data_IF_486549104418
#
_entry.id   IF_486549104418
#
_cell.length_a   1.000
_cell.length_b   1.000
_cell.length_c   1.000
_cell.angle_alpha   90.00
_cell.angle_beta   90.00
_cell.angle_gamma   90.00
#
_symmetry.space_group_name_H-M   'P 1'
#
loop_
_entity.id
_entity.type
_entity.pdbx_description
1 polymer ?
#
# COMPACT_ATOMS: atom_id res chain seq x y z
N UNK A 1 2.20 3.51 -10.65
CA UNK A 1 2.79 3.11 -9.34
C UNK A 1 4.30 3.41 -9.51
N UNK A 2 5.09 4.64 -9.11
CA UNK A 2 6.23 5.25 -8.97
C UNK A 2 7.31 5.20 -8.35
N UNK A 3 8.73 5.20 -8.99
CA UNK A 3 10.03 5.49 -8.43
C UNK A 3 10.07 5.78 -6.87
N UNK A 4 8.83 6.67 -6.52
CA UNK A 4 8.63 7.59 -5.75
C UNK A 4 7.65 6.79 -4.09
N UNK A 5 7.29 5.69 -4.33
CA UNK A 5 5.78 5.64 -3.68
C UNK A 5 6.77 4.70 -2.34
N UNK A 6 6.16 4.81 -1.05
CA UNK A 6 6.82 4.55 0.13
C UNK A 6 5.30 3.03 0.26
N UNK A 7 6.09 2.14 1.30
CA UNK A 7 4.93 1.24 1.25
C UNK A 7 3.76 1.80 2.37
N UNK A 8 3.97 2.97 2.91
CA UNK A 8 2.73 3.10 3.61
C UNK A 8 2.04 4.33 2.92
N UNK A 9 2.27 4.16 1.33
CA UNK A 9 1.35 5.31 -0.02
C UNK A 9 0.33 4.16 -0.24
N UNK A 10 0.92 2.72 -0.06
CA UNK A 10 -0.09 1.30 -0.31
C UNK A 10 -0.70 1.26 0.51
N UNK A 11 -0.12 0.71 1.77
CA UNK A 11 -1.09 0.29 3.30
C UNK A 11 -1.83 1.35 4.17
N UNK A 12 -1.01 2.82 3.82
CA UNK A 12 -1.38 3.85 4.67
C UNK A 12 -1.04 4.23 5.99
N UNK A 13 -0.52 4.55 6.66
CA UNK A 13 -0.24 6.04 7.30
C UNK A 13 -1.42 6.37 8.88
N UNK A 14 -0.58 6.15 10.17
CA UNK A 14 -0.75 7.07 11.48
C UNK A 14 -0.73 8.66 10.98
N UNK A 15 -1.34 9.39 11.06
CA UNK A 15 -1.21 10.96 11.49
C UNK A 15 -1.68 11.28 12.69
N UNK A 16 -0.69 12.22 13.37
CA UNK A 16 -1.53 12.93 14.45
C UNK A 16 -2.47 13.76 14.67
N UNK A 17 -3.50 13.93 14.72
CA UNK A 17 -4.06 14.84 14.37
C UNK A 17 -4.51 15.22 16.00
N UNK A 18 -4.66 16.79 16.15
CA UNK A 18 -4.85 17.49 17.26
C UNK A 18 -6.53 17.77 17.21
N UNK A 19 -7.42 17.82 18.17
CA UNK A 19 -8.58 18.47 18.42
C UNK A 19 -8.41 19.69 18.71
N UNK A 20 -9.28 20.42 17.84
CA UNK A 20 -9.21 21.85 17.83
C UNK A 20 -10.23 22.44 18.94
N UNK A 21 -11.07 21.74 19.53
CA UNK A 21 -11.39 22.24 20.49
C UNK A 21 -11.04 21.73 22.00
N UNK A 22 -9.68 20.98 22.49
CA UNK A 22 -9.42 20.30 23.33
C UNK A 22 -7.66 20.43 23.30
N UNK A 23 -7.41 20.44 22.49
CA UNK A 23 -5.66 20.48 21.91
C UNK A 23 -5.24 19.00 22.34
N UNK A 24 -6.42 17.47 22.48
CA UNK A 24 -5.67 16.58 22.60
C UNK A 24 -5.31 16.16 21.53
N UNK A 25 -3.92 15.41 21.48
CA UNK A 25 -3.24 14.84 20.45
C UNK A 25 -3.90 13.31 20.09
N UNK A 26 -4.23 12.60 19.04
CA UNK A 26 -4.23 11.15 18.79
C UNK A 26 -4.34 10.49 17.52
N UNK A 27 -3.75 9.90 17.54
CA UNK A 27 -3.20 8.96 16.12
C UNK A 27 -4.58 8.25 15.77
N UNK A 28 -5.12 9.37 14.44
CA UNK A 28 -5.41 8.61 13.31
C UNK A 28 -4.96 7.70 11.63
N UNK A 29 -5.65 6.56 11.91
CA UNK A 29 -5.19 5.85 11.06
C UNK A 29 -6.02 6.23 9.52
N UNK A 30 -5.01 6.58 8.17
CA UNK A 30 -5.28 6.84 7.12
C UNK A 30 -5.26 5.87 6.20
N UNK A 31 -6.22 5.19 5.31
CA UNK A 31 -6.17 3.83 5.04
C UNK A 31 -5.95 4.23 3.45
N UNK A 32 -5.16 3.35 3.26
CA UNK A 32 -4.08 3.60 1.63
C UNK A 32 -4.67 2.89 0.74
N UNK A 33 -4.65 3.03 -0.69
CA UNK A 33 -5.62 2.61 -1.87
C UNK A 33 -5.65 0.76 -1.61
N UNK A 34 -4.84 0.25 -0.96
CA UNK A 34 -4.99 -1.10 -1.17
C UNK A 34 -6.58 -1.23 -0.03
N UNK A 35 -7.37 -0.16 0.33
CA UNK A 35 -8.48 -0.64 0.89
C UNK A 35 -9.53 -0.65 0.09
N UNK A 36 -9.60 -1.33 -0.94
CA UNK A 36 -10.76 -1.27 -1.77
C UNK A 36 -11.12 -2.54 -2.09
N UNK A 37 -11.98 -2.81 -3.31
CA UNK A 37 -12.73 -4.28 -3.55
C UNK A 37 -11.84 -4.22 -5.15
N UNK A 38 -11.28 -3.32 -5.58
CA UNK A 38 -10.80 -3.70 -7.10
C UNK A 38 -9.58 -3.09 -6.85
N UNK A 39 -8.20 -2.62 -7.34
CA UNK A 39 -7.41 -2.49 -6.89
C UNK A 39 -6.64 -2.61 -9.02
N UNK A 40 -6.12 -1.84 -9.29
CA UNK A 40 -5.34 -1.22 -10.46
C UNK A 40 -3.73 -0.97 -10.04
N UNK A 41 -3.08 -1.79 -9.94
CA UNK A 41 -1.37 -1.73 -9.78
C UNK A 41 -0.95 -1.42 -11.18
N UNK A 42 -0.96 -0.11 -12.00
CA UNK A 42 -0.54 -0.37 -13.15
C UNK A 42 0.96 0.19 -13.38
N UNK A 43 2.18 -0.71 -14.13
CA UNK A 43 3.30 -0.57 -14.24
C UNK A 43 4.17 -0.52 -12.70
N UNK A 44 3.18 -2.10 -12.09
CA UNK A 44 4.14 -2.16 -10.43
C UNK A 44 5.41 -2.38 -10.20
N UNK A 45 6.50 -2.87 -11.58
CA UNK A 45 7.71 -3.00 -11.47
C UNK A 45 8.41 -1.84 -11.26
N UNK A 46 7.60 -0.77 -11.41
CA UNK A 46 8.41 0.61 -11.58
C UNK A 46 8.71 1.21 -10.17
N UNK A 47 8.13 0.41 -8.93
CA UNK A 47 8.17 0.76 -7.74
C UNK A 47 8.90 -0.22 -7.14
N UNK A 48 10.09 0.46 -5.79
CA UNK A 48 10.89 -0.04 -5.19
C UNK A 48 10.64 -1.60 -4.65
N UNK A 49 10.89 -2.36 -4.60
CA UNK A 49 10.96 -3.76 -3.92
C UNK A 49 10.01 -3.47 -2.68
N UNK A 50 10.50 -2.92 -1.59
CA UNK A 50 9.70 -2.82 -0.47
C UNK A 50 8.36 -2.15 -0.58
N UNK A 51 7.99 -1.36 -1.72
CA UNK A 51 6.81 -1.00 -1.75
C UNK A 51 6.10 -2.25 -2.53
N UNK A 52 6.37 -3.24 -3.55
CA UNK A 52 5.58 -4.29 -3.76
C UNK A 52 5.67 -4.88 -2.95
N UNK A 53 6.23 -5.60 -2.08
CA UNK A 53 5.89 -6.66 -0.96
C UNK A 53 5.30 -6.60 0.14
N UNK A 54 4.76 -4.67 0.06
CA UNK A 54 3.67 -3.92 1.26
C UNK A 54 2.40 -4.59 0.56
N UNK A 55 2.17 -3.93 -0.70
CA UNK A 55 1.18 -5.00 -1.73
C UNK A 55 0.87 -6.51 -1.53
N UNK A 56 1.93 -7.34 -1.90
CA UNK A 56 1.78 -8.22 -2.06
C UNK A 56 1.72 -8.98 -0.64
N UNK A 57 1.97 -8.64 0.49
CA UNK A 57 1.71 -9.03 1.88
C UNK A 57 0.09 -8.39 2.17
N UNK A 58 -0.42 -7.34 1.56
CA UNK A 58 -1.72 -7.39 1.95
C UNK A 58 -2.76 -7.95 1.08
N UNK A 59 -1.98 -8.33 -0.32
CA UNK A 59 -2.51 -9.63 -1.49
C UNK A 59 -3.01 -10.64 -0.35
N UNK A 60 -1.68 -11.18 -0.31
CA UNK A 60 -1.89 -12.74 0.78
C UNK A 60 -1.85 -12.97 1.50
N UNK A 61 -2.36 -11.73 2.93
CA UNK A 61 -2.59 -11.72 3.53
C UNK A 61 -4.09 -11.07 4.47
N UNK A 62 -5.34 -10.63 2.81
CA UNK A 62 -6.18 -10.05 3.30
C UNK A 62 -6.14 -9.31 3.83
N UNK A 63 -5.66 -8.51 4.67
CA UNK A 63 -5.74 -7.39 5.69
C UNK A 63 -3.84 -6.43 5.93
N UNK A 64 -4.10 -5.69 6.61
CA UNK A 64 -3.04 -4.48 6.69
C UNK A 64 -2.92 -4.53 8.24
N UNK A 65 -1.39 -4.28 8.58
CA UNK A 65 -1.41 -4.52 10.01
C UNK A 65 -0.60 -2.78 9.98
N UNK A 66 -1.05 -1.96 10.77
CA UNK A 66 0.12 -0.49 10.87
C UNK A 66 -0.44 -0.13 12.44
N UNK A 67 0.53 0.42 13.25
CA UNK A 67 0.53 0.94 14.43
C UNK A 67 0.26 -0.23 15.34
N UNK A 68 0.98 -1.57 15.57
CA UNK A 68 -0.05 -2.55 16.30
C UNK A 68 -1.37 -2.89 15.83
N UNK A 69 -2.31 -2.14 15.18
CA UNK A 69 -3.32 -2.33 14.69
C UNK A 69 -3.36 -3.17 13.40
N UNK A 70 -4.33 -4.47 13.62
CA UNK A 70 -4.78 -4.71 11.71
C UNK A 70 -6.05 -4.73 11.41
N UNK A 71 -6.36 -3.99 10.19
CA UNK A 71 -7.28 -4.07 8.87
C UNK A 71 -7.95 -4.87 8.12
N UNK A 72 -8.83 -5.86 8.35
CA UNK A 72 -8.89 -6.39 7.42
C UNK A 72 -9.29 -5.63 5.91
N UNK A 73 -8.84 -6.17 4.72
CA UNK A 73 -9.27 -5.76 3.43
C UNK A 73 -11.04 -6.73 3.30
N UNK A 74 -12.31 -5.63 3.15
CA UNK A 74 -13.47 -6.06 2.19
C UNK A 74 -13.46 -7.14 0.97
N UNK A 75 -13.53 -8.70 1.15
CA UNK A 75 -13.63 -9.31 0.19
C UNK A 75 -15.30 -8.68 -1.00
N UNK A 76 -15.10 -9.14 -2.10
CA UNK A 76 -13.97 -9.48 -2.94
C UNK A 76 -12.60 -8.22 -2.87
N UNK A 77 -11.47 -8.89 -2.70
CA UNK A 77 -9.89 -7.86 -3.37
C UNK A 77 -9.50 -8.63 -3.97
N UNK A 78 -9.84 -7.83 -5.23
CA UNK A 78 -8.99 -8.01 -6.26
C UNK A 78 -7.97 -7.05 -6.83
N UNK A 79 -6.83 -7.75 -7.19
CA UNK A 79 -5.31 -6.87 -7.70
C UNK A 79 -5.34 -6.86 -8.90
N UNK A 80 -5.79 -5.87 -9.83
CA UNK A 80 -5.20 -6.17 -11.14
C UNK A 80 -3.85 -5.24 -11.35
N UNK A 81 -2.72 -6.00 -12.21
CA UNK A 81 -1.16 -5.42 -11.47
C UNK A 81 -0.36 -5.61 -13.38
N UNK A 82 -0.09 -4.69 -13.67
CA UNK A 82 0.59 -4.33 -14.63
C UNK A 82 2.01 -4.67 -14.98
N UNK A 83 2.63 -4.75 -15.66
CA UNK A 83 4.30 -4.66 -15.85
C UNK A 83 4.84 -4.27 -17.02
N UNK A 84 5.56 -2.82 -17.17
CA UNK A 84 5.88 -2.23 -18.04
C UNK A 84 7.51 -3.01 -18.60
N UNK A 85 7.16 -4.11 -19.64
CA UNK A 85 8.09 -4.88 -20.41
C UNK A 85 9.92 -3.97 -20.74
N UNK A 86 9.68 -2.80 -20.67
CA UNK A 86 11.21 -2.35 -20.87
C UNK A 86 12.15 -1.80 -20.10
N UNK A 87 13.20 -2.64 -19.93
CA UNK A 87 13.95 -2.39 -18.70
C UNK A 87 14.94 -1.16 -19.26
N UNK A 88 14.04 0.26 -19.31
CA UNK A 88 14.76 1.59 -19.15
C UNK A 88 15.34 1.68 -17.61
N UNK A 89 16.41 2.05 -16.77
CA UNK A 89 16.65 2.12 -15.70
C UNK A 89 15.31 2.77 -14.91
N UNK A 90 15.70 1.58 -14.02
CA UNK A 90 14.58 1.64 -12.75
C UNK A 90 13.03 0.98 -12.43
N UNK A 91 13.55 -0.33 -13.40
CA UNK A 91 12.72 -1.35 -13.19
C UNK A 91 13.07 -2.59 -12.09
N UNK A 92 12.20 -2.95 -10.91
CA UNK A 92 12.82 -3.76 -10.28
C UNK A 92 11.54 -4.88 -10.36
N UNK A 93 11.99 -6.09 -11.38
CA UNK A 93 11.23 -7.47 -11.74
C UNK A 93 10.27 -7.74 -10.61
N UNK A 94 8.93 -8.43 -10.54
CA UNK A 94 8.20 -8.96 -9.61
C UNK A 94 9.37 -10.54 -8.86
N UNK A 95 9.37 -10.71 -7.76
CA UNK A 95 10.10 -11.98 -7.33
C UNK A 95 9.23 -12.90 -7.92
N UNK A 96 10.08 -14.46 -8.69
CA UNK A 96 9.39 -15.42 -8.38
C UNK A 96 8.58 -15.95 -7.32
N UNK A 97 7.34 -16.97 -7.94
CA UNK A 97 6.54 -17.26 -6.81
C UNK A 97 6.97 -19.21 -6.57
#
# INVERSE_FOLDING_TARGET
FTPDLMPSDITGTDVLEEDAATGERRFRFVRGPVFTNVLLADEINRTPPKTQAALLQAMAEGRVTAGGKTYPLEPPYLVFATQNPIEQEGTYPLPEA
#
